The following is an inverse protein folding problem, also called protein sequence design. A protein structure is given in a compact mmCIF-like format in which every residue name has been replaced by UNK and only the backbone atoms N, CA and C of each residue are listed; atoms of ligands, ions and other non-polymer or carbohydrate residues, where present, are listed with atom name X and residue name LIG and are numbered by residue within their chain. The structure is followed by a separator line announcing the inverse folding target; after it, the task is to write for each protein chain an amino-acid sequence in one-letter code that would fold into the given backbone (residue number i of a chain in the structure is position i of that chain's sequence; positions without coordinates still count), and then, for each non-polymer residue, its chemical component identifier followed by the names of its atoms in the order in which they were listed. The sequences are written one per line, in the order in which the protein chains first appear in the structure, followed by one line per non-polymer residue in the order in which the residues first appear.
data_IF_248306272556
#
_entry.id   IF_248306272556
#
_cell.length_a   1.000
_cell.length_b   1.000
_cell.length_c   1.000
_cell.angle_alpha   90.00
_cell.angle_beta   90.00
_cell.angle_gamma   90.00
#
_symmetry.space_group_name_H-M   'P 1'
#
loop_
_entity.id
_entity.type
_entity.pdbx_description
1 polymer ?
#
# COMPACT_ATOMS: atom_id res chain seq x y z
N UNK A 1 40.80 7.54 23.22
CA UNK A 1 40.26 6.53 22.82
C UNK A 1 39.43 6.32 21.54
N UNK A 2 39.21 7.47 20.71
CA UNK A 2 38.86 7.95 19.56
C UNK A 2 39.13 7.55 18.26
N UNK A 3 40.64 6.45 18.65
CA UNK A 3 41.63 5.81 17.50
C UNK A 3 41.04 4.06 17.12
N UNK A 4 40.11 4.14 17.86
CA UNK A 4 40.47 2.15 17.72
C UNK A 4 38.59 2.08 17.24
N UNK A 5 38.39 1.17 16.05
CA UNK A 5 37.98 1.24 15.44
C UNK A 5 36.74 2.12 14.62
N UNK A 6 36.75 3.44 14.51
CA UNK A 6 36.66 4.15 14.10
C UNK A 6 36.97 4.67 12.61
N UNK A 7 38.18 4.61 12.86
CA UNK A 7 38.68 4.46 10.77
C UNK A 7 37.92 3.72 10.49
N UNK A 8 37.87 1.85 10.29
CA UNK A 8 36.99 0.92 10.14
C UNK A 8 35.57 1.67 9.49
N UNK A 9 34.86 2.28 10.53
CA UNK A 9 33.74 2.95 10.55
C UNK A 9 33.48 3.76 9.46
N UNK A 10 34.16 5.03 9.79
CA UNK A 10 34.31 6.15 8.97
C UNK A 10 34.38 5.19 7.25
N UNK A 11 35.50 4.33 7.13
CA UNK A 11 35.65 3.45 5.91
C UNK A 11 34.31 2.97 4.97
N UNK A 12 33.66 2.23 5.92
CA UNK A 12 32.46 1.68 5.94
C UNK A 12 31.32 2.74 5.18
N UNK A 13 31.34 3.54 5.82
CA UNK A 13 30.06 5.00 6.09
C UNK A 13 30.24 5.32 4.47
N UNK A 14 31.49 6.28 4.65
CA UNK A 14 32.07 6.42 3.00
C UNK A 14 31.98 5.86 1.86
N UNK A 15 31.81 4.20 1.70
CA UNK A 15 31.60 3.50 1.09
C UNK A 15 30.39 3.60 0.48
N UNK A 16 29.44 3.70 1.33
CA UNK A 16 27.86 4.05 1.41
C UNK A 16 27.58 5.10 0.43
N UNK A 17 28.43 6.04 0.24
CA UNK A 17 28.12 7.41 -0.63
C UNK A 17 27.60 7.95 0.76
N UNK A 18 27.74 7.97 2.02
CA UNK A 18 27.77 9.21 2.82
C UNK A 18 28.48 10.03 3.52
N UNK A 19 28.43 11.27 4.20
CA UNK A 19 29.26 12.04 4.19
C UNK A 19 30.19 11.30 5.68
N UNK A 20 31.53 11.93 6.02
CA UNK A 20 31.75 11.73 7.43
C UNK A 20 31.09 12.00 8.40
N UNK A 21 30.41 13.14 8.76
CA UNK A 21 29.59 13.85 9.91
C UNK A 21 28.48 12.54 10.11
N UNK A 22 27.59 11.90 9.09
CA UNK A 22 27.09 10.60 9.41
C UNK A 22 28.13 9.11 9.98
N UNK A 23 29.17 9.53 9.99
CA UNK A 23 30.31 8.17 10.34
C UNK A 23 30.45 8.64 11.42
N UNK A 24 30.20 9.48 12.22
CA UNK A 24 30.34 10.26 13.71
C UNK A 24 29.34 9.73 14.38
N UNK A 25 27.96 10.00 13.36
CA UNK A 25 26.94 10.14 14.33
C UNK A 25 26.39 8.62 14.57
N UNK A 26 26.84 7.98 13.30
CA UNK A 26 26.62 6.26 13.52
C UNK A 26 27.42 5.51 14.37
N UNK A 27 28.81 6.18 14.84
CA UNK A 27 29.50 5.65 15.67
C UNK A 27 29.29 5.89 16.88
N UNK A 28 28.59 6.99 17.18
CA UNK A 28 28.26 7.72 18.38
C UNK A 28 26.96 6.89 18.65
N UNK A 29 26.20 6.49 17.94
CA UNK A 29 24.74 5.27 18.59
C UNK A 29 25.16 4.26 18.52
N UNK A 30 25.71 3.73 17.79
CA UNK A 30 26.37 2.35 17.94
C UNK A 30 26.91 2.01 19.07
N UNK A 31 27.89 2.82 19.79
CA UNK A 31 28.66 3.52 21.11
C UNK A 31 27.77 3.23 22.32
N UNK A 32 26.94 3.90 21.82
CA UNK A 32 25.65 4.21 22.73
C UNK A 32 24.65 2.39 23.02
N UNK A 33 24.39 2.09 22.18
CA UNK A 33 23.76 0.76 22.32
C UNK A 33 24.61 -0.14 22.58
N UNK A 34 26.33 -0.02 22.57
CA UNK A 34 27.13 -1.26 23.20
C UNK A 34 27.23 -0.82 24.46
N UNK A 35 27.07 0.41 25.08
CA UNK A 35 27.21 1.05 26.37
C UNK A 35 26.32 0.85 26.90
N UNK A 36 25.12 0.92 26.57
CA UNK A 36 23.66 0.47 26.85
C UNK A 36 23.33 -1.72 27.75
N UNK A 37 23.74 -1.92 26.59
CA UNK A 37 23.54 -3.59 26.77
C UNK A 37 24.90 -4.39 27.75
N UNK A 38 26.30 -3.22 27.88
CA UNK A 38 27.03 -3.55 28.74
C UNK A 38 26.54 -3.49 30.51
N UNK A 39 26.10 -1.98 30.73
CA UNK A 39 25.17 -1.38 31.76
C UNK A 39 23.98 -2.37 32.50
N UNK A 40 23.10 -3.08 30.72
CA UNK A 40 22.35 -4.30 31.56
C UNK A 40 22.89 -5.13 31.73
N UNK A 41 23.90 -5.71 31.35
CA UNK A 41 24.53 -7.42 32.02
C UNK A 41 23.93 -8.23 30.56
N UNK A 42 23.65 -7.35 28.96
CA UNK A 42 23.33 -8.26 28.35
C UNK A 42 24.45 -8.51 26.90
N UNK A 43 25.41 -7.43 27.04
CA UNK A 43 26.86 -7.73 26.21
C UNK A 43 27.67 -8.93 26.68
N UNK A 44 28.08 -9.89 26.43
CA UNK A 44 28.94 -11.15 26.42
C UNK A 44 30.00 -10.85 25.85
N UNK A 45 31.19 -11.15 26.13
CA UNK A 45 32.45 -11.01 25.54
C UNK A 45 32.57 -12.58 25.52
N UNK A 46 33.50 -12.89 24.36
CA UNK A 46 33.33 -14.54 24.18
C UNK A 46 35.01 -14.52 24.42
N UNK A 47 35.27 -15.51 25.68
CA UNK A 47 36.48 -15.82 26.08
C UNK A 47 37.26 -15.98 25.20
N UNK A 48 36.78 -17.38 24.47
CA UNK A 48 37.81 -17.72 23.56
C UNK A 48 37.89 -17.32 21.97
N UNK A 49 37.02 -16.34 21.98
CA UNK A 49 37.48 -15.79 20.98
C UNK A 49 39.06 -15.23 20.29
N UNK A 50 39.35 -15.66 18.76
CA UNK A 50 40.85 -14.99 18.56
C UNK A 50 41.11 -13.73 18.58
N UNK A 51 40.30 -13.05 18.58
CA UNK A 51 40.46 -11.42 19.24
C UNK A 51 40.52 -10.69 20.27
N UNK A 52 41.27 -9.83 20.50
CA UNK A 52 41.29 -9.26 22.05
C UNK A 52 39.97 -9.02 22.19
N UNK A 53 39.58 -8.28 23.51
CA UNK A 53 38.47 -7.91 24.08
C UNK A 53 38.01 -6.36 22.85
N UNK A 54 38.89 -6.04 22.91
CA UNK A 54 39.01 -5.12 21.79
C UNK A 54 38.37 -4.68 20.35
N UNK A 55 38.96 -5.88 19.70
CA UNK A 55 38.38 -6.33 18.74
C UNK A 55 37.04 -6.88 18.59
N UNK A 56 36.36 -7.19 19.84
CA UNK A 56 35.65 -8.10 19.64
C UNK A 56 34.62 -6.67 20.03
N UNK A 57 34.84 -5.81 20.74
CA UNK A 57 33.81 -4.54 20.47
C UNK A 57 33.95 -4.08 19.47
N UNK A 58 35.15 -3.41 18.62
CA UNK A 58 34.85 -2.86 17.52
C UNK A 58 33.60 -3.55 16.47
N UNK A 59 34.35 -5.03 16.75
CA UNK A 59 33.14 -5.83 15.61
C UNK A 59 31.84 -5.54 16.35
N UNK A 60 31.63 -5.57 17.29
CA UNK A 60 29.89 -5.30 17.70
C UNK A 60 29.83 -3.81 17.39
N UNK A 61 30.86 -2.82 17.33
CA UNK A 61 30.51 -1.32 17.00
C UNK A 61 29.89 -1.49 15.09
N UNK A 62 30.79 -2.65 14.75
CA UNK A 62 30.82 -2.41 13.01
C UNK A 62 29.87 -2.87 12.80
N UNK A 63 29.29 -4.31 13.52
CA UNK A 63 27.90 -5.01 13.21
C UNK A 63 26.70 -4.14 13.70
N UNK A 64 26.83 -2.92 14.48
CA UNK A 64 25.82 -2.25 14.67
C UNK A 64 25.27 -0.94 14.03
N UNK A 65 26.68 -0.29 13.44
CA UNK A 65 26.66 0.64 12.88
C UNK A 65 26.28 0.07 10.71
N UNK A 66 26.51 -1.24 10.47
CA UNK A 66 25.52 -1.89 9.82
C UNK A 66 24.32 -2.08 9.47
N UNK A 67 23.57 -2.53 10.50
CA UNK A 67 22.73 -2.46 11.16
C UNK A 67 21.56 -1.11 11.03
N UNK A 68 21.86 0.20 11.37
CA UNK A 68 21.67 1.81 11.55
C UNK A 68 21.43 2.23 10.21
N UNK A 69 23.13 1.73 9.56
CA UNK A 69 22.87 2.14 7.63
C UNK A 69 21.59 1.44 7.09
N UNK A 70 21.44 0.31 6.79
CA UNK A 70 20.37 -0.25 6.40
C UNK A 70 19.09 0.28 7.18
N UNK A 71 18.70 0.29 8.28
CA UNK A 71 17.40 1.24 8.43
C UNK A 71 17.51 2.08 7.68
N UNK A 72 18.52 3.41 7.83
CA UNK A 72 18.81 4.70 7.39
C UNK A 72 18.15 4.63 5.97
N UNK A 73 18.86 3.58 4.46
CA UNK A 73 18.63 3.51 3.28
C UNK A 73 17.04 3.08 3.11
N UNK A 74 16.83 2.21 4.72
CA UNK A 74 15.03 1.82 3.93
C UNK A 74 14.68 2.77 4.29
N UNK A 75 14.59 3.56 5.24
CA UNK A 75 13.47 4.49 5.11
C UNK A 75 13.69 5.54 4.30
N UNK A 76 15.18 5.98 3.74
CA UNK A 76 15.37 7.18 2.52
C UNK A 76 14.77 6.54 1.10
N UNK A 77 14.67 5.26 0.86
CA UNK A 77 14.22 4.50 -0.04
C UNK A 77 12.21 3.90 -0.04
N UNK A 78 11.54 4.31 1.47
CA UNK A 78 10.58 4.10 1.66
C UNK A 78 10.04 4.96 0.56
N UNK A 79 8.62 4.88 -0.34
CA UNK A 79 7.94 5.48 -1.04
C UNK A 79 7.46 6.46 -0.33
N UNK A 80 7.20 7.74 -1.05
CA UNK A 80 6.95 9.02 -0.02
C UNK A 80 5.72 8.72 0.18
N UNK A 81 5.05 8.65 1.70
CA UNK A 81 3.56 8.40 2.15
C UNK A 81 3.23 9.70 0.86
N UNK A 82 2.65 10.13 -0.11
CA UNK A 82 1.64 11.15 -0.77
C UNK A 82 1.22 12.03 0.08
N UNK A 83 1.08 13.19 1.08
CA UNK A 83 0.92 14.15 1.67
C UNK A 83 -0.86 13.84 1.69
N UNK A 84 -1.03 13.13 2.79
CA UNK A 84 -2.66 13.00 3.37
C UNK A 84 -3.09 14.31 3.73
N UNK A 85 -4.12 14.85 2.77
CA UNK A 85 -4.74 16.04 3.43
C UNK A 85 -6.52 15.46 3.37
N UNK A 86 -6.64 14.58 3.02
CA UNK A 86 -7.97 13.98 3.55
C UNK A 86 -7.83 12.62 4.23
N UNK A 87 -8.10 12.84 5.69
CA UNK A 87 -8.78 11.75 6.32
C UNK A 87 -9.83 11.29 6.12
N UNK A 88 -9.64 9.56 5.98
CA UNK A 88 -10.91 8.90 5.81
C UNK A 88 -12.22 9.33 6.19
N UNK A 89 -13.20 9.89 5.49
CA UNK A 89 -14.49 10.00 6.30
C UNK A 89 -15.19 8.89 6.94
N UNK A 90 -16.03 9.08 7.88
CA UNK A 90 -16.70 7.98 8.83
C UNK A 90 -16.84 6.93 7.36
N UNK A 91 -17.76 7.45 6.77
CA UNK A 91 -18.58 6.05 5.67
C UNK A 91 -17.39 5.17 4.65
N UNK A 92 -16.29 6.14 5.12
CA UNK A 92 -15.13 5.05 4.61
C UNK A 92 -14.54 4.47 5.19
N UNK A 93 -14.49 4.94 6.27
CA UNK A 93 -13.72 4.38 7.59
C UNK A 93 -15.11 2.75 7.27
N UNK A 94 -16.44 2.92 7.61
CA UNK A 94 -17.12 2.20 7.88
C UNK A 94 -17.27 0.87 6.83
N UNK A 95 -16.79 1.17 5.47
CA UNK A 95 -16.98 0.25 4.06
C UNK A 95 -15.63 -0.21 4.37
N UNK A 96 -14.76 0.01 4.95
CA UNK A 96 -13.35 -0.62 4.87
C UNK A 96 -13.48 -1.31 6.26
N UNK A 97 -13.72 -1.03 6.99
CA UNK A 97 -13.95 -2.35 7.90
C UNK A 97 -15.22 -3.32 7.75
N UNK A 98 -16.16 -2.89 6.85
CA UNK A 98 -16.74 -4.26 6.69
C UNK A 98 -15.98 -5.09 5.39
N UNK A 99 -15.37 -4.38 4.05
CA UNK A 99 -14.49 -5.35 3.52
C UNK A 99 -13.34 -5.81 4.38
N UNK A 100 -12.50 -5.64 5.54
CA UNK A 100 -11.78 -6.46 6.59
C UNK A 100 -12.80 -7.61 6.92
N UNK A 101 -13.70 -7.17 7.19
CA UNK A 101 -14.58 -8.37 7.80
C UNK A 101 -14.85 -9.20 6.78
N UNK A 102 -15.55 -9.27 5.70
CA UNK A 102 -15.79 -9.95 4.65
C UNK A 102 -15.02 -10.90 4.29
N UNK A 103 -13.70 -10.13 3.38
CA UNK A 103 -12.45 -11.12 3.53
C UNK A 103 -11.99 -11.86 4.55
N UNK A 104 -11.55 -11.42 5.80
CA UNK A 104 -11.24 -11.78 6.96
C UNK A 104 -12.34 -13.71 7.27
N UNK A 105 -13.58 -13.27 6.69
CA UNK A 105 -14.63 -14.48 6.63
C UNK A 105 -14.06 -15.49 5.91
N UNK A 106 -13.59 -15.07 4.33
CA UNK A 106 -13.62 -15.79 3.23
C UNK A 106 -11.82 -17.02 3.36
N UNK A 107 -10.84 -16.02 4.68
CA UNK A 107 -9.81 -16.53 4.21
C UNK A 107 -9.94 -18.48 4.95
N UNK A 108 -8.82 -18.88 4.36
CA UNK A 108 -9.07 -19.92 5.00
C UNK A 108 -8.72 -20.15 6.28
N UNK A 109 -9.17 -20.97 6.92
CA UNK A 109 -9.07 -21.91 9.02
C UNK A 109 -7.90 -21.21 9.13
N UNK A 110 -7.05 -22.03 8.98
CA UNK A 110 -5.41 -21.24 9.37
C UNK A 110 -5.17 -19.95 9.80
N UNK A 111 -4.82 -19.55 8.22
CA UNK A 111 -4.77 -17.90 8.39
C UNK A 111 -6.33 -17.06 9.01
N UNK A 112 -7.20 -16.91 8.78
CA UNK A 112 -8.54 -16.56 9.51
C UNK A 112 -8.56 -16.51 11.34
N UNK A 113 -7.75 -17.66 11.71
CA UNK A 113 -8.14 -18.03 13.30
C UNK A 113 -6.40 -17.26 13.71
N UNK A 114 -5.38 -17.55 12.93
CA UNK A 114 -4.17 -16.83 13.63
C UNK A 114 -4.49 -15.32 13.72
N UNK A 115 -5.08 -14.37 12.75
CA UNK A 115 -5.52 -13.20 12.90
C UNK A 115 -6.29 -12.91 13.62
N UNK A 116 -7.41 -13.78 13.85
CA UNK A 116 -8.75 -13.44 15.08
C UNK A 116 -7.61 -13.49 16.43
N UNK A 117 -7.05 -14.98 16.60
CA UNK A 117 -6.26 -14.91 17.87
C UNK A 117 -4.70 -14.16 18.35
N UNK A 118 -4.38 -13.02 16.74
CA UNK A 118 -3.37 -12.61 17.32
C UNK A 118 -4.22 -10.72 17.94
N UNK A 119 -5.27 -10.52 16.88
CA UNK A 119 -5.78 -9.52 16.65
C UNK A 119 -7.12 -9.12 17.44
N UNK A 120 -7.93 -9.83 17.85
CA UNK A 120 -9.23 -9.93 18.85
C UNK A 120 -8.45 -10.56 20.39
N UNK A 121 -7.84 -11.95 20.34
CA UNK A 121 -7.70 -12.35 21.68
C UNK A 121 -6.23 -11.93 22.31
N UNK A 122 -5.36 -11.24 21.68
CA UNK A 122 -3.99 -10.72 22.00
C UNK A 122 -2.96 -11.84 22.24
N UNK A 123 -3.61 -12.86 21.64
CA UNK A 123 -2.55 -13.96 22.30
C UNK A 123 -0.48 -13.75 21.39
N UNK A 124 0.22 -14.69 22.12
CA UNK A 124 1.57 -14.02 21.65
C UNK A 124 1.92 -15.33 20.44
N UNK A 125 2.94 -15.03 20.02
CA UNK A 125 3.42 -15.34 19.00
C UNK A 125 3.59 -16.88 18.81
N UNK A 126 4.43 -17.43 19.85
CA UNK A 126 4.40 -18.08 20.47
C UNK A 126 3.29 -19.34 21.37
N UNK A 127 1.83 -18.97 21.35
CA UNK A 127 0.56 -19.08 21.69
C UNK A 127 0.29 -19.45 20.31
N UNK A 128 0.23 -18.43 19.50
CA UNK A 128 -0.49 -19.09 18.03
C UNK A 128 0.03 -20.20 17.38
N UNK A 129 1.42 -19.80 17.55
CA UNK A 129 2.19 -21.22 17.01
C UNK A 129 1.86 -22.70 17.43
N UNK A 130 1.62 -22.86 18.49
CA UNK A 130 1.61 -23.79 19.11
C UNK A 130 -0.43 -24.24 18.91
N UNK A 131 -1.05 -23.33 19.12
CA UNK A 131 -2.53 -23.31 18.81
C UNK A 131 -2.72 -24.43 17.21
N UNK A 132 -2.16 -23.53 16.42
CA UNK A 132 -2.51 -23.37 14.77
C UNK A 132 -1.44 -25.14 13.77
N UNK A 133 0.08 -25.04 14.90
CA UNK A 133 0.75 -26.26 14.24
C UNK A 133 1.92 -26.42 15.25
N UNK A 134 1.59 -27.19 16.19
CA UNK A 134 2.71 -27.71 17.64
C UNK A 134 3.98 -27.89 16.77
N UNK A 135 4.49 -28.01 15.44
CA UNK A 135 5.57 -27.69 14.52
C UNK A 135 6.03 -26.65 14.74
N UNK A 136 5.19 -25.88 14.61
CA UNK A 136 6.32 -23.90 14.50
C UNK A 136 6.58 -23.75 15.57
N UNK A 137 7.64 -23.11 15.18
CA UNK A 137 8.77 -22.47 16.03
C UNK A 137 8.57 -20.50 15.99
N UNK A 138 8.25 -19.85 17.09
CA UNK A 138 7.39 -19.00 16.96
C UNK A 138 8.42 -17.42 15.75
N UNK A 139 9.44 -17.72 15.11
CA UNK A 139 9.57 -17.28 14.17
C UNK A 139 9.15 -17.46 12.65
N UNK A 140 9.00 -18.67 13.17
CA UNK A 140 7.79 -19.21 11.45
C UNK A 140 6.16 -19.05 11.71
N UNK A 141 5.76 -18.91 12.89
CA UNK A 141 4.65 -18.06 13.31
C UNK A 141 4.76 -16.96 12.96
N UNK A 142 5.44 -15.83 13.12
CA UNK A 142 5.37 -14.36 13.05
C UNK A 142 5.53 -14.74 11.38
N UNK A 143 6.38 -15.08 10.40
CA UNK A 143 6.19 -15.20 8.95
C UNK A 143 5.41 -15.61 8.60
N UNK A 144 4.32 -16.58 9.23
CA UNK A 144 3.24 -16.82 8.38
C UNK A 144 1.80 -15.92 8.72
N UNK A 145 2.02 -15.41 9.53
CA UNK A 145 1.47 -14.47 10.49
C UNK A 145 1.37 -13.06 9.47
N UNK A 146 2.33 -12.61 9.14
CA UNK A 146 2.84 -11.46 8.18
C UNK A 146 2.50 -12.16 6.92
N UNK A 147 2.43 -13.15 5.98
CA UNK A 147 1.91 -14.45 5.03
C UNK A 147 0.75 -13.47 5.07
N UNK A 148 -0.40 -14.09 5.83
CA UNK A 148 -1.86 -14.03 6.34
C UNK A 148 -2.52 -12.51 6.07
N UNK A 149 -1.62 -11.52 6.97
CA UNK A 149 -2.51 -10.15 6.60
C UNK A 149 -1.81 -9.59 4.84
N UNK A 150 -0.31 -9.91 4.89
CA UNK A 150 -0.11 -9.34 3.08
C UNK A 150 -1.69 -9.72 2.49
N UNK A 151 -1.76 -11.09 2.70
CA UNK A 151 -2.86 -11.75 1.53
C UNK A 151 -3.86 -11.15 1.99
N UNK A 152 -4.32 -10.45 3.23
CA UNK A 152 -5.85 -9.44 3.65
C UNK A 152 -5.72 -8.85 3.33
N UNK A 153 -4.58 -7.57 3.34
CA UNK A 153 -4.28 -6.65 2.84
C UNK A 153 -4.61 -6.45 1.04
N UNK A 154 -3.60 -7.55 0.26
CA UNK A 154 -3.99 -7.60 -1.03
C UNK A 154 -5.21 -7.14 -1.93
N UNK A 155 -6.22 -8.60 -1.26
CA UNK A 155 -7.58 -8.33 -1.49
C UNK A 155 -8.56 -7.14 -1.09
N UNK A 156 -8.37 -6.68 0.12
CA UNK A 156 -8.89 -5.40 0.35
C UNK A 156 -8.49 -4.45 -0.46
N UNK A 157 -7.58 -3.98 -1.10
CA UNK A 157 -7.29 -3.29 -1.74
C UNK A 157 -7.20 -3.47 -3.36
N UNK A 158 -7.36 -4.57 -3.48
CA UNK A 158 -8.15 -4.88 -4.43
C UNK A 158 -9.45 -4.52 -5.09
N UNK A 159 -10.45 -4.92 -4.16
CA UNK A 159 -11.66 -4.80 -3.65
C UNK A 159 -12.10 -2.88 -3.78
N UNK A 160 -10.84 -2.01 -3.03
CA UNK A 160 -10.98 -0.61 -3.07
C UNK A 160 -10.56 -0.18 -4.58
N UNK A 161 -9.28 -0.79 -4.99
CA UNK A 161 -9.18 -0.30 -6.50
C UNK A 161 -10.57 -0.26 -7.46
N UNK A 162 -11.01 -1.97 -7.24
CA UNK A 162 -12.22 -1.47 -8.24
C UNK A 162 -13.50 -0.62 -8.02
N UNK A 163 -13.73 -0.62 -6.73
CA UNK A 163 -14.41 0.62 -6.34
C UNK A 163 -13.95 1.97 -6.93
N UNK A 164 -12.89 2.37 -7.13
CA UNK A 164 -12.21 3.55 -7.47
C UNK A 164 -12.64 3.70 -8.86
N UNK A 165 -12.48 2.77 -9.50
CA UNK A 165 -11.80 2.34 -10.79
C UNK A 165 -13.45 2.86 -11.86
N UNK A 166 -14.90 2.23 -10.76
CA UNK A 166 -15.84 2.10 -11.08
C UNK A 166 -16.26 3.66 -11.03
N UNK A 167 -15.62 4.34 -9.87
CA UNK A 167 -16.71 5.92 -9.72
C UNK A 167 -15.58 6.80 -10.61
N UNK A 168 -14.79 6.31 -10.70
CA UNK A 168 -13.61 7.61 -11.96
C UNK A 168 -14.64 7.17 -13.25
N UNK A 169 -14.94 5.93 -13.52
CA UNK A 169 -15.31 6.12 -15.13
C UNK A 169 -16.36 6.21 -14.73
N UNK A 170 -17.63 6.03 -14.09
CA UNK A 170 -18.94 7.21 -13.97
C UNK A 170 -18.66 8.26 -14.12
N UNK A 171 -17.75 9.10 -13.60
CA UNK A 171 -17.42 10.59 -13.66
C UNK A 171 -17.22 10.96 -14.90
N UNK A 172 -15.98 10.29 -15.02
CA UNK A 172 -16.02 10.65 -16.62
C UNK A 172 -16.75 10.28 -17.81
N UNK A 173 -17.65 9.15 -17.63
CA UNK A 173 -18.76 9.07 -18.39
C UNK A 173 -19.91 10.43 -17.73
N UNK A 174 -19.79 11.15 -17.01
CA UNK A 174 -21.66 11.63 -16.79
C UNK A 174 -20.81 13.07 -17.55
N UNK A 175 -19.33 13.43 -17.48
CA UNK A 175 -18.63 14.78 -17.59
C UNK A 175 -18.79 14.64 -18.90
N UNK A 176 -18.35 13.63 -20.22
CA UNK A 176 -18.23 13.65 -21.16
C UNK A 176 -19.14 13.50 -21.75
N UNK A 177 -20.49 12.97 -21.45
CA UNK A 177 -21.80 13.21 -21.86
C UNK A 177 -22.59 14.78 -22.03
N UNK A 178 -22.02 15.45 -20.94
CA UNK A 178 -22.44 16.88 -20.78
C UNK A 178 -21.88 17.74 -21.46
N UNK A 179 -20.69 17.49 -22.38
CA UNK A 179 -19.77 18.03 -23.57
C UNK A 179 -19.91 17.20 -24.47
N UNK A 180 -20.83 16.19 -24.78
CA UNK A 180 -21.37 15.89 -26.53
C UNK A 180 -22.15 17.00 -27.09
N UNK A 181 -22.02 17.00 -28.58
CA UNK A 181 -22.85 18.13 -28.76
C UNK A 181 -24.35 17.79 -29.37
N UNK A 182 -25.07 18.17 -29.08
CA UNK A 182 -26.84 17.79 -29.49
C UNK A 182 -26.80 17.52 -31.04
N UNK A 183 -27.96 16.20 -31.22
CA UNK A 183 -28.43 15.69 -30.70
C UNK A 183 -28.01 14.38 -29.64
N UNK A 184 -27.10 14.15 -29.14
CA UNK A 184 -26.20 12.81 -28.31
C UNK A 184 -26.39 13.03 -27.11
N UNK A 185 -25.88 14.49 -26.32
CA UNK A 185 -26.28 14.67 -25.32
C UNK A 185 -27.29 14.64 -24.37
N UNK A 186 -28.67 15.74 -25.19
CA UNK A 186 -30.07 15.31 -24.80
C UNK A 186 -30.65 13.59 -25.20
N UNK A 187 -29.99 13.51 -26.28
CA UNK A 187 -30.82 11.79 -26.41
C UNK A 187 -30.06 10.99 -24.99
N UNK A 188 -28.87 10.76 -24.64
CA UNK A 188 -28.13 9.76 -23.95
C UNK A 188 -28.56 10.11 -22.01
N UNK A 189 -29.19 11.34 -22.46
CA UNK A 189 -29.77 11.68 -20.92
C UNK A 189 -31.02 10.95 -20.75
N UNK A 190 -31.79 11.65 -21.92
CA UNK A 190 -33.23 10.88 -21.85
C UNK A 190 -33.19 9.89 -21.55
N UNK A 191 -32.30 8.98 -22.29
CA UNK A 191 -32.68 7.69 -22.54
C UNK A 191 -32.28 7.08 -20.84
N UNK A 192 -31.16 7.41 -20.30
CA UNK A 192 -30.17 6.74 -19.27
C UNK A 192 -30.47 7.23 -17.78
N UNK A 193 -31.64 8.95 -17.90
CA UNK A 193 -31.75 9.50 -16.88
C UNK A 193 -32.60 8.40 -16.09
N UNK A 194 -32.32 8.09 -14.21
CA UNK A 194 -33.03 7.60 -13.32
C UNK A 194 -34.18 7.86 -13.21
N UNK A 195 -34.65 9.41 -13.41
CA UNK A 195 -35.94 9.86 -12.91
C UNK A 195 -37.52 9.54 -14.00
N UNK A 196 -36.85 9.25 -15.25
CA UNK A 196 -38.02 8.83 -16.18
C UNK A 196 -37.31 7.85 -17.65
N UNK A 197 -38.56 6.61 -17.14
CA UNK A 197 -38.03 5.85 -17.93
C UNK A 197 -38.50 5.98 -19.78
N UNK A 198 -37.95 7.02 -20.92
CA UNK A 198 -38.72 7.44 -21.41
C UNK A 198 -38.37 6.50 -22.89
N UNK A 199 -39.42 6.45 -23.73
CA UNK A 199 -39.83 5.23 -25.04
C UNK A 199 -38.66 5.76 -25.74
N UNK A 200 -38.48 5.04 -26.90
CA UNK A 200 -38.26 5.43 -28.15
C UNK A 200 -38.90 6.40 -29.15
N UNK A 201 -40.03 6.26 -28.97
CA UNK A 201 -40.84 7.00 -29.58
C UNK A 201 -41.22 8.59 -28.86
N UNK A 202 -41.08 8.61 -27.38
CA UNK A 202 -41.23 9.88 -26.94
C UNK A 202 -39.53 10.45 -27.35
N UNK A 203 -38.77 10.11 -27.10
CA UNK A 203 -37.15 10.72 -27.89
C UNK A 203 -37.04 10.80 -29.03
N UNK A 204 -38.22 10.10 -29.99
CA UNK A 204 -37.86 10.23 -31.38
C UNK A 204 -38.84 12.13 -30.99
N UNK A 205 -40.24 11.95 -30.71
CA UNK A 205 -40.61 13.25 -30.65
C UNK A 205 -40.14 14.44 -30.39
N UNK A 206 -39.48 14.24 -29.39
CA UNK A 206 -38.93 14.98 -28.31
C UNK A 206 -37.65 15.77 -28.66
N UNK A 207 -37.03 14.88 -29.47
CA UNK A 207 -35.84 15.55 -30.46
C UNK A 207 -36.29 15.81 -32.08
N UNK A 208 -37.38 15.75 -32.30
CA UNK A 208 -37.97 15.72 -33.46
C UNK A 208 -37.23 14.76 -34.93
N UNK A 209 -36.81 13.31 -34.23
CA UNK A 209 -36.48 11.79 -35.19
C UNK A 209 -37.93 11.95 -35.94
N UNK A 210 -38.00 11.80 -37.30
CA UNK A 210 -38.70 10.71 -37.99
C UNK A 210 -39.63 9.70 -37.36
N UNK A 211 -39.26 8.70 -36.61
CA UNK A 211 -39.32 7.75 -36.16
C UNK A 211 -39.06 7.03 -35.08
N UNK A 212 -39.04 6.25 -34.58
CA UNK A 212 -38.37 5.49 -33.46
C UNK A 212 -37.40 4.46 -33.86
N UNK A 213 -36.99 4.49 -35.03
CA UNK A 213 -36.52 3.11 -35.59
C UNK A 213 -34.88 4.05 -35.75
N UNK A 214 -35.27 5.61 -36.05
CA UNK A 214 -34.30 6.42 -36.87
C UNK A 214 -33.53 6.64 -35.13
N UNK A 215 -34.63 6.70 -33.92
CA UNK A 215 -33.79 7.57 -32.48
C UNK A 215 -32.63 6.50 -31.71
N UNK A 216 -33.49 4.92 -32.32
CA UNK A 216 -32.94 3.61 -31.85
C UNK A 216 -31.24 3.97 -32.65
N UNK A 217 -30.88 3.66 -33.91
CA UNK A 217 -29.93 3.95 -34.74
C UNK A 217 -29.08 5.27 -34.08
N UNK A 218 -29.74 6.32 -34.27
CA UNK A 218 -29.28 7.23 -33.52
C UNK A 218 -28.28 7.14 -32.26
N UNK A 219 -28.90 6.91 -31.31
CA UNK A 219 -28.23 6.19 -29.99
C UNK A 219 -27.58 5.25 -30.31
N UNK A 220 -27.32 3.99 -31.34
CA UNK A 220 -26.10 3.61 -31.19
C UNK A 220 -25.31 4.19 -31.52
N UNK A 221 -25.19 5.34 -32.10
CA UNK A 221 -23.98 5.75 -32.76
C UNK A 221 -23.43 6.80 -31.70
N UNK A 222 -24.43 7.38 -30.85
CA UNK A 222 -24.18 8.69 -30.08
C UNK A 222 -23.26 7.39 -29.00
N UNK A 223 -24.08 6.35 -28.66
CA UNK A 223 -23.26 5.37 -27.73
C UNK A 223 -21.76 5.23 -28.07
N UNK A 224 -21.27 4.90 -29.61
CA UNK A 224 -20.06 4.55 -30.03
C UNK A 224 -19.18 5.82 -29.67
N UNK A 225 -19.60 7.09 -30.40
CA UNK A 225 -19.18 8.09 -30.07
C UNK A 225 -18.77 8.75 -28.37
N UNK A 226 -19.44 7.86 -27.66
CA UNK A 226 -19.39 8.72 -25.63
C UNK A 226 -18.17 7.71 -25.71
N UNK A 227 -18.34 6.40 -26.46
CA UNK A 227 -17.50 5.33 -25.58
C UNK A 227 -15.40 5.92 -26.35
N UNK A 228 -15.70 6.31 -27.47
CA UNK A 228 -14.43 6.71 -28.25
C UNK A 228 -14.20 8.22 -27.84
N UNK A 229 -14.42 8.99 -27.04
CA UNK A 229 -14.29 10.30 -26.06
C UNK A 229 -14.12 9.26 -25.11
N UNK A 230 -14.91 9.05 -24.43
CA UNK A 230 -14.50 7.88 -22.70
C UNK A 230 -12.71 7.40 -23.20
N UNK A 231 -12.45 6.43 -23.87
CA UNK A 231 -11.55 5.90 -24.49
C UNK A 231 -10.33 7.06 -24.37
N UNK A 232 -10.60 7.84 -25.43
CA UNK A 232 -9.33 9.07 -25.01
C UNK A 232 -8.92 9.69 -24.14
N UNK A 233 -10.19 10.14 -23.05
CA UNK A 233 -9.94 10.57 -21.72
C UNK A 233 -9.17 9.73 -21.00
N UNK A 234 -9.57 8.71 -21.19
CA UNK A 234 -8.81 7.69 -20.29
C UNK A 234 -7.09 7.50 -20.65
N UNK A 235 -6.97 7.59 -21.61
CA UNK A 235 -5.34 7.01 -22.10
C UNK A 235 -4.62 8.68 -22.26
N UNK A 236 -5.51 9.30 -21.71
CA UNK A 236 -4.44 10.96 -22.04
C UNK A 236 -4.36 11.36 -20.36
N UNK A 237 -4.23 10.68 -19.21
CA UNK A 237 -3.62 10.46 -18.53
C UNK A 237 -2.55 10.70 -18.22
N UNK A 238 -1.45 11.78 -17.53
CA UNK A 238 -0.13 12.00 -17.67
C UNK A 238 0.59 10.48 -16.99
N UNK A 239 1.27 9.55 -17.71
CA UNK A 239 2.09 8.70 -17.47
C UNK A 239 2.61 9.60 -15.92
N UNK A 240 3.07 9.25 -14.60
CA UNK A 240 3.50 10.05 -13.54
C UNK A 240 4.93 9.70 -13.79
N UNK A 241 5.24 11.20 -14.15
CA UNK A 241 6.90 11.42 -14.42
C UNK A 241 7.80 11.13 -12.46
N UNK A 242 7.88 9.88 -13.33
CA UNK A 242 8.99 9.84 -11.82
C UNK A 242 10.30 10.26 -12.07
N UNK A 243 10.35 10.98 -11.32
CA UNK A 243 11.97 11.49 -10.58
C UNK A 243 11.84 11.27 -9.46
#
# INVERSE_FOLDING_TARGET
MTHYCYPSVKAYVLRWGRPEADAEDFFQEAFLVLFTKIREGKFKLQALARQPYTGQLCAYIMQTVKNLLRKAVRWENRPPVLPEEQTATQDEMEYLSYLFREFLLEMEAPCREMLISRYFRKHTLPEIGKGHNPKIGAKAARKALSQCIQYLLSKVNQALDQGREKRKLELVALNTVQEMEEPCRSLLNMFYSNEKKWTMEEIANALDYKNANVAKVAKGDCMKKLHLKIARKLSEEPKNQGL
#
